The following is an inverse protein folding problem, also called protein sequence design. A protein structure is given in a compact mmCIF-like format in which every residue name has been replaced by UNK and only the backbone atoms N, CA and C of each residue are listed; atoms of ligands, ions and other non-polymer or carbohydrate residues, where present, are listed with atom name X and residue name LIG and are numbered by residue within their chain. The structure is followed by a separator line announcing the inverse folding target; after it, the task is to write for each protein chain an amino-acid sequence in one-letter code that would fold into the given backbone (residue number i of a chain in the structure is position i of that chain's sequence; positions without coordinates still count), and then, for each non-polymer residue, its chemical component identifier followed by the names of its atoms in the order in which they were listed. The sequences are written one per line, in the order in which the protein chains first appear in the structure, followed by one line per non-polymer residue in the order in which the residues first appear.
data_IF_978517089859
#
_entry.id   IF_978517089859
#
_cell.length_a   1.000
_cell.length_b   1.000
_cell.length_c   1.000
_cell.angle_alpha   90.00
_cell.angle_beta   90.00
_cell.angle_gamma   90.00
#
_symmetry.space_group_name_H-M   'P 1'
#
loop_
_entity.id
_entity.type
_entity.pdbx_description
1 polymer ?
#
# COMPACT_ATOMS: atom_id res chain seq x y z
N UNK A 1 10.95 4.86 -8.75
CA UNK A 1 10.74 4.83 -7.80
C UNK A 1 12.09 5.82 -6.90
N UNK A 2 13.03 5.92 -7.17
CA UNK A 2 14.47 6.73 -6.29
C UNK A 2 13.23 8.56 -6.87
N UNK A 3 13.10 8.86 -7.44
CA UNK A 3 12.46 10.37 -7.65
C UNK A 3 10.93 10.49 -6.63
N UNK A 4 10.05 9.02 -6.59
CA UNK A 4 9.20 8.96 -5.76
C UNK A 4 9.01 9.36 -4.28
N UNK A 5 10.21 8.52 -4.03
CA UNK A 5 11.18 8.64 -2.78
C UNK A 5 11.61 9.85 -1.82
N UNK A 6 12.07 10.41 -3.00
CA UNK A 6 12.43 12.08 -2.79
C UNK A 6 11.50 12.69 -2.52
N UNK A 7 10.41 12.71 -3.42
CA UNK A 7 9.16 13.69 -3.22
C UNK A 7 8.75 13.14 -1.71
N UNK A 8 8.75 11.83 -1.54
CA UNK A 8 7.95 11.68 -0.32
C UNK A 8 8.44 12.03 1.21
N UNK A 9 10.06 12.04 0.92
CA UNK A 9 10.97 12.29 2.15
C UNK A 9 11.08 13.38 1.79
N UNK A 10 11.29 14.26 1.07
CA UNK A 10 11.62 16.12 1.63
C UNK A 10 10.11 17.15 0.77
N UNK A 11 9.01 16.16 0.29
CA UNK A 11 8.00 17.04 0.20
C UNK A 11 7.10 17.71 1.34
N UNK A 12 6.54 18.74 1.15
CA UNK A 12 5.55 19.06 2.01
C UNK A 12 4.12 18.40 1.24
N UNK A 13 3.57 17.74 2.79
CA UNK A 13 1.67 17.55 2.42
C UNK A 13 0.96 17.83 2.89
N UNK A 14 0.13 18.32 1.61
CA UNK A 14 -1.41 19.02 2.02
C UNK A 14 -2.54 18.40 1.75
N UNK A 15 -3.14 17.97 2.66
CA UNK A 15 -4.43 16.94 3.22
C UNK A 15 -5.52 17.59 2.18
N UNK A 16 -6.12 16.83 1.11
CA UNK A 16 -6.91 17.43 0.19
C UNK A 16 -8.41 16.65 0.45
N UNK A 17 -8.11 15.15 1.19
CA UNK A 17 -9.10 14.71 1.52
C UNK A 17 -9.38 13.48 2.68
N UNK A 18 -10.26 12.84 2.91
CA UNK A 18 -10.32 11.66 3.67
C UNK A 18 -11.34 10.47 2.90
N UNK A 19 -10.66 9.84 2.90
CA UNK A 19 -11.31 7.93 2.46
C UNK A 19 -12.29 7.66 3.36
N UNK A 20 -13.91 7.97 2.57
CA UNK A 20 -14.62 7.43 3.83
C UNK A 20 -14.61 6.18 4.53
N UNK A 21 -14.41 4.89 3.50
CA UNK A 21 -14.71 3.46 3.68
C UNK A 21 -13.50 2.62 4.21
N UNK A 22 -12.55 3.82 4.64
CA UNK A 22 -11.48 3.01 5.27
C UNK A 22 -11.61 2.36 6.73
N UNK A 23 -11.36 1.58 7.02
CA UNK A 23 -11.27 1.34 8.68
C UNK A 23 -10.24 1.89 9.25
N UNK A 24 -9.27 2.23 8.87
CA UNK A 24 -8.24 3.45 9.73
C UNK A 24 -8.66 4.65 9.06
N UNK A 25 -7.86 5.76 9.93
CA UNK A 25 -7.84 6.99 9.03
C UNK A 25 -7.00 6.92 8.25
N UNK A 26 -7.59 7.12 6.44
CA UNK A 26 -6.98 7.40 5.84
C UNK A 26 -6.80 8.67 5.16
N UNK A 27 -6.12 9.49 4.68
CA UNK A 27 -6.10 11.11 4.29
C UNK A 27 -5.65 10.71 2.94
N UNK A 28 -6.13 11.44 1.94
CA UNK A 28 -5.54 11.90 0.46
C UNK A 28 -4.99 13.16 0.55
N UNK A 29 -3.55 13.11 0.10
CA UNK A 29 -2.83 14.78 -0.04
C UNK A 29 -2.31 14.88 -1.66
N UNK A 30 -1.81 15.55 -1.45
CA UNK A 30 -0.61 16.12 -2.33
C UNK A 30 0.71 16.21 -1.64
N UNK A 31 1.57 15.63 -2.28
CA UNK A 31 3.29 15.91 -1.77
C UNK A 31 3.72 17.29 -2.72
N UNK A 32 3.92 18.17 -2.68
CA UNK A 32 4.90 19.52 -3.05
C UNK A 32 6.38 19.06 -2.50
N UNK A 33 7.04 19.32 -4.25
CA UNK A 33 8.69 19.00 -3.51
C UNK A 33 9.56 19.93 -5.00
N UNK A 34 9.85 20.59 -4.95
CA UNK A 34 10.96 21.04 -6.37
C UNK A 34 9.72 21.57 -7.57
N UNK A 35 8.33 22.59 -7.09
CA UNK A 35 7.50 22.76 -8.11
C UNK A 35 6.76 21.70 -8.50
N UNK A 36 7.12 20.75 -8.24
CA UNK A 36 5.97 19.26 -8.64
C UNK A 36 5.04 19.33 -7.53
N UNK A 37 4.04 18.68 -7.62
CA UNK A 37 3.15 17.94 -7.05
C UNK A 37 3.00 16.21 -7.32
N UNK A 38 2.69 15.46 -6.33
CA UNK A 38 2.61 14.11 -6.29
C UNK A 38 1.55 13.77 -5.76
N UNK A 39 0.34 13.14 -6.18
CA UNK A 39 -0.98 12.54 -5.09
C UNK A 39 -0.01 11.34 -4.04
N UNK A 40 -0.84 11.78 -3.42
CA UNK A 40 -0.47 10.20 -1.92
C UNK A 40 -1.57 10.32 -0.97
N UNK A 41 -1.40 9.19 -0.12
CA UNK A 41 -2.25 8.70 0.40
C UNK A 41 -1.22 8.62 1.79
N UNK A 42 -1.86 9.09 3.20
CA UNK A 42 -1.31 9.07 4.12
C UNK A 42 -2.26 8.82 5.21
N UNK A 43 -1.82 7.71 6.04
CA UNK A 43 -2.22 7.01 7.02
C UNK A 43 -1.78 7.36 8.50
N UNK A 44 -1.73 8.10 9.58
CA UNK A 44 -1.54 8.33 10.64
C UNK A 44 -1.33 7.33 11.79
N UNK A 45 -0.68 7.02 12.46
CA UNK A 45 -0.35 5.96 13.66
C UNK A 45 -1.49 6.47 14.56
N UNK A 46 -1.74 8.01 14.67
CA UNK A 46 -2.56 8.15 15.91
C UNK A 46 -4.24 8.10 15.45
N UNK A 47 -4.69 7.47 13.50
CA UNK A 47 -5.71 6.71 13.02
C UNK A 47 -5.95 5.67 13.01
N UNK A 48 -4.67 4.76 13.55
CA UNK A 48 -4.62 3.52 13.43
C UNK A 48 -6.42 2.95 14.70
N UNK A 49 -7.01 1.69 14.27
CA UNK A 49 -8.21 1.43 14.93
C UNK A 49 -7.16 -0.23 15.78
N UNK A 50 -6.92 0.00 17.00
CA UNK A 50 -6.61 -1.32 17.47
C UNK A 50 -7.07 -2.49 17.14
N UNK A 51 -6.52 -3.44 16.77
CA UNK A 51 -7.11 -4.97 16.34
C UNK A 51 -6.93 -5.85 17.23
N UNK A 52 -7.29 -6.93 17.92
CA UNK A 52 -7.09 -7.68 19.32
C UNK A 52 -5.62 -8.98 18.91
N UNK A 53 -5.21 -8.66 18.06
CA UNK A 53 -4.12 -9.84 17.31
C UNK A 53 -2.97 -9.11 16.78
N UNK A 54 -2.96 -7.69 16.79
CA UNK A 54 -1.56 -6.90 16.05
C UNK A 54 -1.44 -5.70 17.24
N UNK A 55 -0.10 -5.37 17.74
CA UNK A 55 -0.20 -4.86 18.53
C UNK A 55 -0.41 -3.11 17.85
N UNK A 56 -0.88 -2.57 18.84
CA UNK A 56 -1.24 -1.55 18.62
C UNK A 56 -0.17 -0.45 18.05
N UNK A 57 -0.67 0.24 17.28
CA UNK A 57 0.39 1.74 16.79
C UNK A 57 1.43 1.17 15.76
N UNK A 58 1.21 -0.57 15.02
CA UNK A 58 2.20 -1.00 14.27
C UNK A 58 1.83 -1.16 13.14
N UNK A 59 0.45 -0.94 12.45
CA UNK A 59 0.25 -1.14 11.17
C UNK A 59 1.13 -0.16 9.88
N UNK A 60 1.50 0.73 10.75
CA UNK A 60 2.18 2.08 9.32
C UNK A 60 3.89 1.18 9.04
N UNK A 61 3.87 0.43 10.01
CA UNK A 61 5.51 -0.13 10.15
C UNK A 61 5.33 -1.17 8.76
N UNK A 62 4.35 -1.79 9.57
CA UNK A 62 4.14 -3.03 8.33
C UNK A 62 3.82 -2.42 7.49
N UNK A 63 2.91 -1.61 6.77
CA UNK A 63 3.08 -0.82 5.50
C UNK A 63 4.07 -0.63 4.55
N UNK A 64 5.22 0.08 5.72
CA UNK A 64 6.38 0.25 5.29
C UNK A 64 7.27 -0.84 4.74
N UNK A 65 7.38 -2.04 5.96
CA UNK A 65 7.92 -3.15 5.75
C UNK A 65 7.85 -3.83 4.48
N UNK A 66 6.36 -3.88 3.94
CA UNK A 66 5.88 -4.72 2.88
C UNK A 66 6.94 -3.87 1.64
N UNK A 67 6.27 -2.47 1.71
CA UNK A 67 7.11 -1.77 0.41
C UNK A 67 8.67 -2.05 0.52
N UNK A 68 9.12 -1.97 1.78
CA UNK A 68 10.89 -1.99 1.51
C UNK A 68 11.67 -3.74 1.02
N UNK A 69 10.60 -4.88 1.52
CA UNK A 69 10.38 -6.35 1.31
C UNK A 69 10.41 -6.22 -0.57
N UNK A 70 9.49 -6.00 -0.74
CA UNK A 70 9.34 -5.37 -2.38
C UNK A 70 10.29 -4.95 -3.29
N UNK A 71 10.97 -3.82 -2.76
CA UNK A 71 11.74 -2.92 -3.40
C UNK A 71 12.84 -3.79 -3.39
N UNK A 72 13.27 -4.25 -2.27
CA UNK A 72 14.57 -4.77 -2.05
C UNK A 72 14.98 -5.95 -2.79
N UNK A 73 13.72 -7.00 -3.09
CA UNK A 73 13.67 -8.06 -3.25
C UNK A 73 13.50 -8.36 -5.30
N UNK A 74 12.63 -7.05 -5.73
CA UNK A 74 12.75 -7.31 -7.16
C UNK A 74 10.91 -7.76 -7.24
N UNK A 75 10.26 -7.85 -6.14
CA UNK A 75 8.73 -7.78 -6.10
C UNK A 75 8.38 -6.80 -7.48
N UNK A 76 8.72 -5.19 -7.00
CA UNK A 76 8.05 -4.31 -7.19
C UNK A 76 6.82 -4.22 -7.61
N UNK A 77 5.70 -4.89 -6.48
CA UNK A 77 4.99 -5.12 -6.27
C UNK A 77 3.86 -3.64 -5.41
N UNK A 78 4.32 -3.20 -4.14
CA UNK A 78 4.26 -1.73 -3.29
C UNK A 78 4.53 -1.05 -3.91
N UNK A 79 3.52 -0.19 -4.09
CA UNK A 79 4.34 1.42 -4.47
C UNK A 79 5.02 2.25 -3.54
N UNK A 80 5.86 2.95 -3.74
CA UNK A 80 6.70 4.10 -2.91
C UNK A 80 6.02 4.57 -1.67
N UNK A 81 6.61 3.90 -0.34
CA UNK A 81 5.94 3.64 1.22
C UNK A 81 7.36 4.44 1.68
N UNK A 82 7.02 5.81 2.50
CA UNK A 82 8.18 5.96 3.57
C UNK A 82 7.18 5.78 5.10
N UNK A 83 8.11 6.02 5.90
CA UNK A 83 7.32 6.35 7.74
C UNK A 83 7.93 7.72 8.06
N UNK A 84 6.84 8.93 8.23
CA UNK A 84 7.32 10.02 8.52
C UNK A 84 6.34 11.34 9.23
N UNK A 85 6.91 12.01 9.99
CA UNK A 85 5.94 13.19 10.30
C UNK A 85 5.04 13.87 9.21
N UNK A 86 3.63 14.00 9.45
CA UNK A 86 2.99 14.74 8.57
C UNK A 86 1.70 15.55 9.66
N UNK A 87 1.17 15.99 8.98
CA UNK A 87 0.19 16.94 9.79
C UNK A 87 -0.64 16.40 10.55
N UNK A 88 -1.03 15.01 10.63
CA UNK A 88 -1.98 14.28 11.79
C UNK A 88 -0.81 13.27 12.45
N UNK A 89 0.62 13.79 12.34
CA UNK A 89 2.05 13.16 13.15
C UNK A 89 2.20 11.87 12.54
N UNK A 90 3.20 11.09 13.52
CA UNK A 90 4.02 10.22 12.47
C UNK A 90 3.14 9.24 11.62
N UNK A 91 3.39 8.41 10.30
CA UNK A 91 2.54 7.77 9.68
C UNK A 91 3.32 7.05 8.47
N UNK A 92 2.41 6.48 7.72
CA UNK A 92 2.92 6.14 7.11
C UNK A 92 2.33 6.99 5.49
N UNK A 93 3.20 7.05 4.47
CA UNK A 93 3.22 8.08 3.55
C UNK A 93 3.27 6.76 1.71
N UNK A 94 2.40 6.66 1.38
CA UNK A 94 2.73 5.94 0.07
C UNK A 94 2.09 6.71 -0.99
N UNK A 95 2.70 6.33 -2.42
CA UNK A 95 2.43 6.79 -3.32
C UNK A 95 1.00 6.47 -4.47
N UNK A 96 -0.03 6.98 -4.44
CA UNK A 96 -1.21 6.72 -5.45
C UNK A 96 -0.83 6.41 -6.06
N UNK A 97 -1.45 5.57 -6.42
CA UNK A 97 -1.44 4.93 -8.50
C UNK A 97 -2.40 5.28 -8.94
N UNK A 98 -2.60 5.83 -10.35
CA UNK A 98 -3.76 6.03 -10.87
C UNK A 98 -4.12 4.42 -11.99
N UNK A 99 -5.03 4.09 -11.35
CA UNK A 99 -5.44 2.90 -11.82
C UNK A 99 -6.10 3.23 -12.76
N UNK A 100 -5.60 1.89 -14.43
CA UNK A 100 -6.34 1.84 -15.21
C UNK A 100 -7.68 1.76 -14.87
N UNK A 101 -8.62 2.46 -15.61
CA UNK A 101 -10.44 2.56 -15.19
C UNK A 101 -10.51 1.62 -16.40
N UNK A 102 -10.31 1.23 -17.69
CA UNK A 102 -10.89 0.47 -18.40
C UNK A 102 -10.56 -1.09 -17.77
N UNK A 103 -9.60 -1.75 -17.06
CA UNK A 103 -9.58 -2.98 -16.72
C UNK A 103 -10.65 -3.50 -15.57
N UNK A 104 -11.37 -4.09 -16.17
CA UNK A 104 -12.14 -5.03 -15.08
C UNK A 104 -11.57 -5.54 -13.88
N UNK A 105 -11.59 -5.37 -12.85
CA UNK A 105 -10.54 -6.08 -11.71
C UNK A 105 -11.49 -7.41 -11.65
N UNK A 106 -12.64 -8.10 -12.00
CA UNK A 106 -13.08 -9.09 -12.07
C UNK A 106 -12.36 -10.36 -13.02
N UNK A 107 -12.20 -9.67 -14.15
CA UNK A 107 -11.84 -10.32 -15.35
C UNK A 107 -10.16 -10.43 -15.46
N UNK A 108 -10.00 -9.52 -14.82
CA UNK A 108 -8.07 -9.46 -14.24
C UNK A 108 -7.59 -10.43 -13.66
N UNK A 109 -8.37 -10.77 -13.01
CA UNK A 109 -8.25 -11.21 -11.48
C UNK A 109 -8.73 -12.94 -11.79
N UNK A 110 -9.47 -13.35 -12.79
CA UNK A 110 -9.78 -14.34 -13.51
C UNK A 110 -8.91 -14.92 -13.92
N UNK A 111 -7.92 -14.16 -15.05
CA UNK A 111 -7.25 -14.59 -15.97
C UNK A 111 -5.11 -15.15 -15.10
N UNK A 112 -5.33 -16.01 -15.84
CA UNK A 112 -3.31 -16.43 -15.37
C UNK A 112 -2.15 -15.58 -15.88
N UNK A 113 -2.25 -14.97 -14.83
CA UNK A 113 -1.16 -13.81 -14.85
C UNK A 113 0.20 -14.31 -13.92
N UNK A 114 1.12 -14.15 -14.49
CA UNK A 114 2.60 -13.77 -13.98
C UNK A 114 2.22 -12.84 -12.89
N UNK A 115 1.73 -11.82 -12.38
CA UNK A 115 1.89 -10.66 -11.78
C UNK A 115 1.01 -11.26 -10.75
N UNK A 116 0.13 -12.12 -11.04
CA UNK A 116 -1.34 -12.49 -9.86
C UNK A 116 -0.49 -13.72 -8.99
N UNK A 117 0.29 -14.26 -9.53
CA UNK A 117 1.58 -15.22 -9.14
C UNK A 117 2.22 -14.63 -8.40
N UNK A 118 3.28 -13.51 -8.47
CA UNK A 118 4.46 -12.90 -8.29
C UNK A 118 3.11 -12.21 -6.67
N UNK A 119 2.44 -11.65 -6.92
CA UNK A 119 1.36 -11.32 -5.69
C UNK A 119 0.28 -12.23 -4.46
N UNK A 120 1.08 -13.30 -4.98
CA UNK A 120 0.10 -14.48 -4.00
C UNK A 120 1.64 -15.38 -3.26
N UNK A 121 2.02 -14.93 -4.06
CA UNK A 121 3.95 -15.51 -3.12
C UNK A 121 4.12 -14.72 -2.55
N UNK A 122 4.31 -13.14 -2.93
CA UNK A 122 4.85 -12.20 -2.34
C UNK A 122 3.36 -12.24 -0.93
N UNK A 123 2.21 -12.25 -1.09
CA UNK A 123 1.44 -12.44 0.51
C UNK A 123 1.55 -13.23 1.17
N UNK A 124 2.04 -14.57 0.55
CA UNK A 124 2.71 -16.06 1.27
C UNK A 124 4.09 -15.28 2.48
N UNK A 125 4.67 -15.03 1.67
CA UNK A 125 5.98 -14.50 2.32
C UNK A 125 5.96 -13.34 3.47
N UNK A 126 5.18 -12.54 3.25
CA UNK A 126 4.74 -11.45 4.08
C UNK A 126 3.77 -11.58 4.95
N UNK A 127 2.91 -13.10 4.70
CA UNK A 127 2.18 -13.49 6.24
C UNK A 127 0.25 -12.36 5.80
N UNK A 128 -0.02 -12.19 4.61
CA UNK A 128 -1.00 -11.27 4.90
C UNK A 128 -2.46 -11.70 4.77
N UNK A 129 -2.67 -10.60 5.83
CA UNK A 129 -3.79 -11.15 7.00
C UNK A 129 -5.54 -11.07 5.43
N UNK A 130 -4.94 -10.13 5.00
CA UNK A 130 -6.37 -9.67 4.22
C UNK A 130 -6.43 -8.82 2.71
N UNK A 131 -5.59 -9.97 2.07
CA UNK A 131 -5.85 -9.21 0.71
C UNK A 131 -7.27 -9.41 -0.11
N UNK A 132 -7.50 -8.62 -0.36
CA UNK A 132 -8.71 -8.45 -1.34
C UNK A 132 -8.60 -8.17 -2.67
N UNK A 133 -9.83 -8.37 -3.35
CA UNK A 133 -9.53 -7.74 -4.85
C UNK A 133 -9.68 -6.37 -5.14
N UNK A 134 -9.97 -5.71 -4.17
CA UNK A 134 -9.50 -4.23 -4.64
C UNK A 134 -8.97 -3.72 -4.04
N UNK A 135 -7.46 -4.11 -3.19
CA UNK A 135 -6.09 -3.86 -3.01
C UNK A 135 -5.35 -4.49 -4.83
N UNK A 136 -6.13 -4.59 -5.59
CA UNK A 136 -5.20 -4.72 -7.01
C UNK A 136 -4.96 -3.60 -7.45
N UNK A 137 -3.96 -3.07 -7.71
CA UNK A 137 -4.01 -1.42 -8.22
C UNK A 137 -2.75 -1.84 -9.84
N UNK A 138 -3.63 -2.17 -11.09
CA UNK A 138 -3.09 -2.10 -12.32
C UNK A 138 -3.35 -0.76 -12.79
N UNK A 139 -2.09 -0.51 -13.03
CA UNK A 139 -1.76 0.97 -13.44
C UNK A 139 -2.18 1.21 -15.16
N UNK A 140 -1.74 2.45 -15.49
CA UNK A 140 -2.17 2.51 -17.17
C UNK A 140 -0.68 1.70 -18.11
N UNK A 141 0.31 1.71 -17.76
CA UNK A 141 1.47 0.91 -18.08
C UNK A 141 1.08 -0.42 -18.06
N UNK A 142 0.25 -0.77 -17.49
CA UNK A 142 0.37 -2.55 -17.51
C UNK A 142 0.91 -3.14 -16.34
N UNK A 143 1.13 -2.15 -15.35
CA UNK A 143 2.21 -2.99 -14.06
C UNK A 143 1.34 -2.85 -13.02
N UNK A 144 1.04 -4.31 -12.64
CA UNK A 144 0.11 -4.64 -11.10
C UNK A 144 0.70 -4.01 -10.01
N UNK A 145 0.60 -3.02 -9.33
CA UNK A 145 0.44 -2.76 -7.86
C UNK A 145 -0.57 -3.66 -6.80
N UNK A 146 -0.27 -3.37 -5.68
CA UNK A 146 -0.90 -3.74 -4.36
C UNK A 146 -0.80 -2.83 -3.55
N UNK A 147 -1.56 -2.19 -3.04
CA UNK A 147 -1.99 -1.39 -1.39
C UNK A 147 -2.29 -2.83 -0.02
N UNK A 148 -2.78 -1.67 0.98
CA UNK A 148 -2.94 -2.42 1.97
C UNK A 148 -2.21 -3.29 3.29
N UNK A 149 -0.94 -3.07 2.87
CA UNK A 149 -0.22 -3.97 3.85
C UNK A 149 -0.41 -4.04 5.43
N UNK A 150 -0.67 -3.04 6.44
CA UNK A 150 -1.04 -3.09 7.38
C UNK A 150 -1.17 -4.03 8.54
N UNK A 151 -1.76 -5.14 7.72
CA UNK A 151 -1.73 -6.72 8.26
C UNK A 151 -1.45 -7.75 7.65
N UNK A 152 0.32 -7.72 8.18
CA UNK A 152 1.04 -8.14 7.62
C UNK A 152 2.45 -8.61 8.76
N UNK A 153 3.42 -9.40 8.16
CA UNK A 153 4.27 -9.90 9.40
C UNK A 153 3.50 -10.41 10.48
N UNK A 154 2.88 -10.97 10.54
CA UNK A 154 2.36 -11.96 11.99
C UNK A 154 3.40 -13.03 12.33
N UNK A 155 3.22 -13.45 14.13
CA UNK A 155 4.70 -14.20 13.83
C UNK A 155 3.93 -15.65 13.77
N UNK A 156 2.49 -15.40 14.38
CA UNK A 156 1.86 -16.61 13.49
C UNK A 156 1.29 -16.78 12.15
N UNK A 157 1.14 -17.98 11.89
CA UNK A 157 0.69 -18.24 10.32
C UNK A 157 -0.75 -17.79 10.22
N UNK A 158 -1.70 -16.71 9.90
CA UNK A 158 -2.52 -16.12 9.24
C UNK A 158 -2.69 -15.79 7.97
N UNK A 159 -1.75 -16.31 7.13
CA UNK A 159 -2.55 -16.03 5.77
C UNK A 159 -3.58 -16.11 5.09
N UNK A 160 -4.45 -15.13 4.61
CA UNK A 160 -5.61 -15.17 4.33
C UNK A 160 -5.66 -14.25 2.85
N UNK A 161 -5.80 -14.38 1.90
CA UNK A 161 -5.52 -13.72 0.66
C UNK A 161 -6.74 -14.26 -0.39
N UNK A 162 -7.06 -13.88 -1.36
CA UNK A 162 -8.01 -14.04 -2.31
C UNK A 162 -7.57 -14.58 -3.59
N UNK A 163 -5.88 -15.01 -3.48
CA UNK A 163 -5.16 -15.55 -4.56
C UNK A 163 -5.18 -17.01 -3.92
N UNK A 164 -5.27 -17.88 -4.32
CA UNK A 164 -5.79 -19.12 -4.13
C UNK A 164 -5.51 -20.25 -5.08
N UNK A 165 -5.62 -19.65 -6.12
CA UNK A 165 -6.12 -20.35 -6.89
C UNK A 165 -4.27 -20.28 -7.83
N UNK A 166 -3.15 -20.45 -7.21
CA UNK A 166 -1.83 -19.89 -7.83
C UNK A 166 -0.97 -21.04 -7.03
#
# INVERSE_FOLDING_TARGET
VKESLDHLTHGEIEITGRLVDASNATLFGLMHHEGSAMEVIYKPIAGERPLWDFPDGTLADREYAAFLFSDQTGFDLVPPTILREGPAGLGMVQRWIDVDEEVELGKYFSQDRAELRSLALFDAIINNTDRKIGHLLPDQNGHLFACDHGVTFHSEDKLRTVLWQW
#
